data_IF_239037487108
#
_entry.id   IF_239037487108
#
_cell.length_a   1.000
_cell.length_b   1.000
_cell.length_c   1.000
_cell.angle_alpha   90.00
_cell.angle_beta   90.00
_cell.angle_gamma   90.00
#
_symmetry.space_group_name_H-M   'P 1'
#
loop_
_entity.id
_entity.type
_entity.pdbx_description
1 polymer ?
#
# COMPACT_ATOMS: atom_id res chain seq x y z
N UNK A 1 -37.73 46.01 19.00
CA UNK A 1 -37.73 47.27 18.19
C UNK A 1 -35.45 47.29 17.86
N UNK A 2 -35.35 47.34 17.12
CA UNK A 2 -33.60 48.68 16.51
C UNK A 2 -33.12 48.52 17.60
N UNK A 3 -31.52 48.39 17.16
CA UNK A 3 -30.48 48.56 16.23
C UNK A 3 -29.46 48.41 16.69
N UNK A 4 -28.36 47.82 15.66
CA UNK A 4 -26.74 47.89 15.69
C UNK A 4 -26.78 48.98 14.90
N UNK A 5 -25.37 49.07 14.66
CA UNK A 5 -24.10 48.77 14.90
C UNK A 5 -23.02 49.85 15.02
N UNK A 6 -21.76 50.11 14.89
CA UNK A 6 -20.39 50.54 14.31
C UNK A 6 -19.06 50.85 15.23
N UNK A 7 -18.43 49.68 14.99
CA UNK A 7 -17.19 49.53 14.22
C UNK A 7 -16.04 49.86 14.45
N UNK A 8 -14.65 49.27 14.80
CA UNK A 8 -13.30 49.43 14.09
C UNK A 8 -12.63 50.74 15.15
N UNK A 9 -11.71 49.75 16.00
CA UNK A 9 -10.13 50.02 15.77
C UNK A 9 -8.83 49.31 16.18
N UNK A 10 -8.03 49.15 15.10
CA UNK A 10 -7.34 47.97 14.46
C UNK A 10 -6.24 48.27 15.54
N UNK A 11 -5.31 47.53 16.27
CA UNK A 11 -3.82 47.41 16.33
C UNK A 11 -3.45 46.13 15.76
N UNK A 12 -1.86 46.55 15.32
CA UNK A 12 -1.32 45.53 14.61
C UNK A 12 -0.61 43.96 15.40
N UNK A 13 -1.22 43.03 15.25
CA UNK A 13 -0.52 42.31 15.59
C UNK A 13 0.49 41.50 14.70
N UNK A 14 1.78 41.76 15.31
CA UNK A 14 3.00 41.58 14.35
C UNK A 14 3.08 40.11 13.74
N UNK A 15 3.44 40.23 12.00
CA UNK A 15 3.90 39.54 11.03
C UNK A 15 4.70 38.34 11.53
N UNK A 16 4.27 37.27 12.04
CA UNK A 16 5.15 35.58 11.66
C UNK A 16 5.89 35.77 10.55
N UNK A 17 6.50 35.43 10.12
CA UNK A 17 7.43 35.07 9.32
C UNK A 17 7.03 33.58 8.85
N UNK A 18 6.25 33.38 7.59
CA UNK A 18 5.21 32.59 7.20
C UNK A 18 6.61 31.35 6.71
N UNK A 19 5.87 29.98 6.74
CA UNK A 19 7.24 28.93 6.40
C UNK A 19 7.24 29.21 4.73
N UNK A 20 8.66 28.97 4.58
CA UNK A 20 9.33 28.91 3.74
C UNK A 20 8.31 28.22 2.52
N UNK A 21 7.55 28.59 1.56
CA UNK A 21 7.06 28.18 0.64
C UNK A 21 7.86 26.86 0.19
N UNK A 22 7.77 25.47 0.66
CA UNK A 22 7.82 24.59 -0.26
C UNK A 22 7.58 24.56 -1.45
N UNK A 23 8.85 23.98 -2.45
CA UNK A 23 8.33 23.60 -3.92
C UNK A 23 6.97 22.76 -3.94
N UNK A 24 6.41 23.83 -5.23
CA UNK A 24 4.91 23.54 -5.28
C UNK A 24 4.88 21.85 -5.48
N UNK A 25 4.13 20.99 -3.97
CA UNK A 25 4.29 19.74 -4.17
C UNK A 25 2.99 19.15 -4.59
N UNK A 26 3.27 17.99 -5.77
CA UNK A 26 2.38 17.61 -6.83
C UNK A 26 1.72 16.73 -5.80
N UNK A 27 0.99 16.41 -6.45
CA UNK A 27 -0.25 15.24 -5.60
C UNK A 27 -0.43 14.38 -6.72
N UNK A 28 -0.55 13.10 -6.70
CA UNK A 28 -0.10 12.18 -4.95
C UNK A 28 1.48 12.61 -4.80
N UNK A 29 1.96 12.54 -3.86
CA UNK A 29 3.45 12.42 -3.54
C UNK A 29 3.82 10.92 -4.40
N UNK A 30 4.64 10.94 -5.29
CA UNK A 30 5.28 9.77 -5.79
C UNK A 30 6.07 8.97 -4.61
N UNK A 31 5.08 7.63 -4.58
CA UNK A 31 6.33 6.70 -4.34
C UNK A 31 7.79 6.47 -4.62
N UNK A 32 8.48 6.41 -3.98
CA UNK A 32 10.12 6.70 -3.67
C UNK A 32 10.23 5.25 -4.31
N UNK A 33 11.35 5.39 -4.89
CA UNK A 33 12.18 3.78 -5.22
C UNK A 33 13.50 4.05 -4.66
N UNK A 34 14.13 2.72 -4.82
CA UNK A 34 15.87 2.35 -4.03
C UNK A 34 16.65 2.12 -5.56
N UNK A 35 17.89 2.30 -5.48
CA UNK A 35 18.77 1.66 -5.96
C UNK A 35 19.03 0.00 -5.64
N UNK A 36 18.59 -0.07 -5.19
CA UNK A 36 18.47 -1.47 -4.12
C UNK A 36 17.50 -1.91 -2.33
N UNK A 37 17.70 -2.91 -2.64
CA UNK A 37 16.66 -3.71 -1.57
C UNK A 37 17.70 -3.91 -0.13
N UNK A 38 17.94 -3.33 1.22
CA UNK A 38 18.64 -3.66 2.07
C UNK A 38 18.49 -5.13 2.87
N UNK A 39 19.05 -5.96 3.28
CA UNK A 39 18.95 -7.40 4.41
C UNK A 39 18.05 -6.65 5.26
N UNK A 40 16.83 -7.42 5.42
CA UNK A 40 16.55 -7.40 6.81
C UNK A 40 17.03 -7.20 8.04
N UNK A 41 16.39 -6.24 8.66
CA UNK A 41 17.09 -6.14 10.28
C UNK A 41 17.11 -7.49 11.02
N UNK A 42 17.87 -8.13 11.41
CA UNK A 42 17.98 -9.22 12.26
C UNK A 42 16.75 -9.25 13.67
N UNK A 43 16.24 -8.02 14.10
CA UNK A 43 14.85 -7.47 14.99
C UNK A 43 13.77 -7.86 13.68
N UNK A 44 13.64 -7.93 12.78
CA UNK A 44 12.16 -8.30 11.63
C UNK A 44 12.46 -9.84 11.42
N UNK A 45 11.37 -10.14 12.27
CA UNK A 45 11.30 -11.97 12.48
C UNK A 45 9.74 -12.26 12.38
N UNK A 46 9.59 -12.82 10.84
CA UNK A 46 8.57 -13.50 10.23
C UNK A 46 7.66 -14.89 11.33
N UNK A 47 6.78 -14.68 11.88
CA UNK A 47 6.16 -15.66 12.43
C UNK A 47 5.56 -16.97 10.96
N UNK A 48 5.78 -16.44 9.76
CA UNK A 48 5.20 -17.21 8.81
C UNK A 48 6.14 -16.62 7.90
N UNK A 49 6.92 -18.04 7.16
CA UNK A 49 7.89 -17.59 6.42
C UNK A 49 7.71 -17.20 5.35
N UNK A 50 7.97 -15.83 4.77
CA UNK A 50 7.87 -15.45 2.99
C UNK A 50 7.94 -16.33 2.31
N UNK A 51 7.16 -16.20 0.86
CA UNK A 51 7.73 -17.10 0.03
C UNK A 51 8.42 -18.38 0.38
N UNK A 52 7.24 -19.53 1.07
CA UNK A 52 8.32 -20.57 1.67
C UNK A 52 8.60 -21.46 0.46
N UNK A 53 7.63 -21.65 -0.56
CA UNK A 53 7.96 -22.51 -1.77
C UNK A 53 8.59 -21.78 -3.26
N UNK A 54 9.45 -20.24 -2.90
CA UNK A 54 9.34 -19.91 -4.13
C UNK A 54 10.86 -20.72 -4.79
N UNK A 55 10.15 -20.06 -6.32
CA UNK A 55 11.61 -20.19 -6.76
C UNK A 55 12.19 -19.29 -7.84
N UNK A 56 12.77 -19.26 -8.64
CA UNK A 56 13.21 -18.46 -9.73
C UNK A 56 12.51 -18.26 -10.60
N UNK A 57 12.34 -17.51 -11.58
CA UNK A 57 11.26 -17.33 -12.90
C UNK A 57 11.66 -17.82 -13.53
N UNK A 58 11.63 -18.84 -14.32
CA UNK A 58 11.95 -20.07 -15.76
C UNK A 58 12.04 -19.02 -16.94
N UNK A 59 12.90 -18.99 -17.32
CA UNK A 59 13.01 -18.67 -19.13
C UNK A 59 12.16 -19.46 -20.15
N UNK A 60 10.85 -19.14 -20.54
CA UNK A 60 10.25 -19.02 -21.30
C UNK A 60 10.52 -19.34 -22.95
N UNK A 61 10.31 -20.79 -23.70
CA UNK A 61 10.47 -20.41 -25.19
C UNK A 61 9.75 -19.46 -25.67
N UNK A 62 10.11 -18.54 -26.85
CA UNK A 62 9.66 -17.77 -27.80
C UNK A 62 8.66 -17.87 -27.74
N UNK A 63 8.31 -18.72 -28.74
CA UNK A 63 6.83 -19.29 -28.87
C UNK A 63 6.09 -20.03 -28.41
N UNK A 64 6.17 -19.93 -27.09
CA UNK A 64 5.18 -20.53 -25.82
C UNK A 64 4.29 -19.72 -25.86
N UNK A 65 3.14 -20.39 -25.90
CA UNK A 65 1.51 -19.52 -25.36
C UNK A 65 1.51 -19.49 -23.51
N UNK A 66 1.70 -18.44 -23.11
CA UNK A 66 1.21 -18.28 -21.51
C UNK A 66 0.20 -17.90 -21.91
N UNK A 67 -1.12 -18.73 -20.72
CA UNK A 67 -2.60 -18.20 -20.30
C UNK A 67 -2.25 -17.15 -19.11
N UNK A 68 -2.75 -16.10 -18.80
CA UNK A 68 -2.52 -14.99 -17.66
C UNK A 68 -3.85 -15.21 -17.26
N UNK A 69 -3.67 -15.52 -15.69
CA UNK A 69 -5.13 -15.67 -15.25
C UNK A 69 -4.77 -14.20 -14.09
N UNK A 70 -5.64 -14.00 -13.24
CA UNK A 70 -6.46 -12.75 -12.50
C UNK A 70 -6.46 -13.75 -11.62
N UNK A 71 -5.98 -14.17 -10.06
CA UNK A 71 -6.01 -14.75 -8.79
C UNK A 71 -6.30 -13.78 -7.75
N UNK A 72 -7.40 -14.44 -7.39
CA UNK A 72 -7.93 -13.32 -5.99
C UNK A 72 -8.65 -13.88 -5.07
N UNK A 73 -8.35 -14.16 -3.92
CA UNK A 73 -9.11 -14.54 -2.75
C UNK A 73 -8.75 -13.57 -1.12
N UNK A 74 -10.33 -13.90 -0.41
CA UNK A 74 -10.29 -13.22 0.72
C UNK A 74 -8.99 -13.32 1.94
N UNK A 75 -8.56 -11.98 2.23
CA UNK A 75 -7.62 -11.95 3.76
C UNK A 75 -7.94 -12.40 4.79
N UNK A 76 -7.27 -13.52 5.21
CA UNK A 76 -7.73 -14.23 7.05
C UNK A 76 -8.99 -15.01 7.24
N UNK A 77 -9.47 -15.30 6.07
CA UNK A 77 -10.79 -16.10 5.62
C UNK A 77 -10.44 -17.97 6.68
N UNK A 78 -9.26 -18.08 6.31
CA UNK A 78 -8.59 -19.66 6.87
C UNK A 78 -8.40 -18.99 8.62
N UNK A 79 -8.28 -17.91 9.07
CA UNK A 79 -7.99 -17.45 10.22
C UNK A 79 -9.07 -17.28 11.45
N UNK A 80 -9.91 -16.26 10.61
CA UNK A 80 -11.56 -15.65 11.44
C UNK A 80 -12.26 -15.53 11.08
N UNK A 81 -12.68 -16.90 9.90
CA UNK A 81 -14.24 -16.95 9.39
C UNK A 81 -14.82 -15.98 8.96
N UNK A 82 -15.83 -16.29 8.72
CA UNK A 82 -17.15 -15.40 7.91
C UNK A 82 -17.00 -14.05 8.18
N UNK A 83 -17.22 -13.55 9.57
CA UNK A 83 -16.91 -12.25 10.29
C UNK A 83 -15.98 -11.33 9.78
N UNK A 84 -14.65 -11.57 9.04
CA UNK A 84 -14.11 -10.58 8.40
C UNK A 84 -14.02 -11.11 7.04
N UNK A 85 -14.30 -11.97 6.01
CA UNK A 85 -14.89 -12.23 4.88
C UNK A 85 -16.21 -11.11 4.25
N UNK A 86 -16.71 -10.79 5.44
CA UNK A 86 -18.04 -9.25 4.70
C UNK A 86 -17.28 -8.17 4.50
N UNK A 87 -15.80 -7.73 5.17
CA UNK A 87 -14.84 -6.74 5.12
C UNK A 87 -14.28 -6.56 3.65
N UNK A 88 -14.52 -7.47 2.52
CA UNK A 88 -14.35 -7.68 1.12
C UNK A 88 -12.47 -7.58 0.81
N UNK A 89 -11.57 -8.05 2.16
CA UNK A 89 -10.32 -7.38 1.77
C UNK A 89 -9.74 -8.87 1.41
N UNK A 90 -8.97 -8.50 -0.08
CA UNK A 90 -8.80 -9.57 -0.87
C UNK A 90 -7.54 -9.18 -0.99
N UNK A 91 -6.57 -10.72 -1.17
CA UNK A 91 -5.13 -10.96 -1.61
C UNK A 91 -5.44 -10.91 -3.05
N UNK A 92 -4.67 -10.09 -3.69
CA UNK A 92 -4.18 -10.52 -5.39
C UNK A 92 -2.81 -10.86 -5.70
N UNK A 93 -3.16 -11.60 -6.78
CA UNK A 93 -1.75 -12.64 -7.37
C UNK A 93 -2.25 -12.46 -8.78
N UNK A 94 -1.06 -13.27 -9.80
CA UNK A 94 -1.56 -13.39 -10.98
C UNK A 94 -1.05 -14.52 -11.36
N UNK A 95 -1.35 -15.62 -11.93
CA UNK A 95 -1.06 -17.10 -12.67
C UNK A 95 -0.59 -16.85 -14.00
N UNK A 96 0.00 -17.62 -14.38
CA UNK A 96 1.04 -18.36 -15.64
C UNK A 96 0.39 -19.49 -15.38
N UNK A 97 -0.10 -20.21 -16.96
CA UNK A 97 -0.01 -21.22 -17.37
C UNK A 97 0.96 -21.20 -18.79
N UNK A 98 1.67 -22.09 -19.01
CA UNK A 98 2.36 -22.53 -20.29
C UNK A 98 1.83 -23.89 -21.14
N UNK A 99 1.55 -23.56 -21.91
CA UNK A 99 0.96 -24.26 -23.28
C UNK A 99 2.30 -25.55 -23.50
N UNK A 100 3.27 -24.80 -23.55
CA UNK A 100 4.22 -25.87 -24.13
C UNK A 100 4.82 -27.15 -23.03
N UNK A 101 4.91 -26.54 -21.54
CA UNK A 101 5.58 -27.14 -20.52
C UNK A 101 4.36 -28.06 -19.82
N UNK A 102 3.33 -27.30 -19.90
CA UNK A 102 1.49 -27.86 -19.25
C UNK A 102 2.15 -27.39 -17.77
N UNK A 103 2.71 -26.58 -17.37
CA UNK A 103 3.18 -26.21 -15.93
C UNK A 103 2.51 -24.61 -15.70
N UNK A 104 2.10 -24.32 -14.49
CA UNK A 104 1.59 -23.16 -14.39
C UNK A 104 2.01 -22.62 -12.30
N UNK A 105 1.95 -21.41 -12.80
CA UNK A 105 2.83 -20.65 -12.08
C UNK A 105 1.85 -19.51 -11.03
N UNK A 106 2.22 -19.36 -9.64
CA UNK A 106 1.39 -17.84 -9.17
C UNK A 106 2.66 -16.85 -8.86
N UNK A 107 2.22 -15.66 -9.17
CA UNK A 107 3.34 -14.73 -8.89
C UNK A 107 1.92 -13.61 -7.87
N UNK A 108 2.76 -13.12 -7.00
CA UNK A 108 2.40 -12.60 -5.86
C UNK A 108 3.27 -11.58 -5.17
N UNK A 109 2.81 -10.13 -4.58
CA UNK A 109 3.72 -9.61 -4.07
C UNK A 109 3.07 -9.14 -2.81
N UNK A 110 3.72 -9.54 -1.57
CA UNK A 110 3.29 -9.26 -0.34
C UNK A 110 4.20 -8.56 0.38
N UNK A 111 4.06 -8.65 2.27
CA UNK A 111 4.95 -8.16 3.73
C UNK A 111 5.85 -9.28 3.72
N UNK A 112 6.94 -9.50 3.98
CA UNK A 112 8.14 -10.23 4.34
C UNK A 112 7.74 -10.40 6.03
N UNK A 113 6.96 -9.25 6.75
CA UNK A 113 6.90 -9.84 7.97
C UNK A 113 5.19 -9.62 8.68
N UNK A 114 4.41 -9.83 7.35
CA UNK A 114 2.65 -9.68 7.79
C UNK A 114 2.39 -8.26 7.58
N UNK A 115 1.21 -7.98 7.23
CA UNK A 115 0.48 -6.44 7.10
C UNK A 115 0.82 -5.40 8.58
N UNK A 116 0.45 -6.27 9.86
CA UNK A 116 0.73 -5.19 10.93
C UNK A 116 1.78 -4.20 10.86
N UNK A 117 3.33 -5.37 10.41
CA UNK A 117 4.58 -5.12 10.91
C UNK A 117 5.06 -3.74 9.60
N UNK A 118 4.00 -3.92 8.48
CA UNK A 118 4.26 -2.84 7.58
C UNK A 118 3.18 -1.23 7.61
N UNK A 119 2.18 -2.03 8.71
CA UNK A 119 1.16 -0.37 8.73
C UNK A 119 1.44 0.57 9.88
N UNK A 120 2.08 -0.06 10.96
CA UNK A 120 2.60 0.13 12.18
C UNK A 120 3.72 0.22 12.74
N UNK A 121 4.47 0.87 12.97
CA UNK A 121 5.96 0.65 13.34
C UNK A 121 6.43 -0.62 14.72
N UNK A 122 7.50 -0.48 15.31
CA UNK A 122 8.05 -1.03 16.66
C UNK A 122 8.31 -0.02 17.60
N UNK A 123 8.17 0.02 18.79
CA UNK A 123 8.24 1.11 19.73
C UNK A 123 9.59 0.12 20.71
N UNK A 124 11.22 0.54 20.11
CA UNK A 124 12.15 -0.45 20.94
C UNK A 124 12.30 0.28 21.79
N UNK A 125 12.92 -0.09 23.25
CA UNK A 125 13.27 0.30 24.38
C UNK A 125 15.05 0.99 23.59
N UNK A 126 15.49 1.86 24.11
CA UNK A 126 16.68 2.88 23.75
C UNK A 126 16.75 3.37 22.18
N UNK A 127 15.72 3.43 21.53
CA UNK A 127 15.34 3.80 20.56
C UNK A 127 14.32 4.87 19.97
N UNK A 128 14.83 6.47 19.87
CA UNK A 128 13.69 7.11 19.73
C UNK A 128 12.82 7.59 18.79
N UNK A 129 13.76 7.35 17.49
CA UNK A 129 12.60 6.70 16.71
C UNK A 129 12.02 5.19 16.10
N UNK A 130 10.48 5.42 15.97
CA UNK A 130 9.99 4.41 16.19
C UNK A 130 10.60 3.05 14.68
N UNK A 131 10.69 2.34 14.98
CA UNK A 131 11.57 1.15 13.91
C UNK A 131 10.23 0.48 12.96
N UNK A 132 10.55 0.44 11.54
CA UNK A 132 9.42 -0.47 11.04
C UNK A 132 10.10 -1.53 10.34
N UNK A 133 8.93 -2.82 9.99
CA UNK A 133 9.88 -3.83 9.32
C UNK A 133 8.34 -4.20 8.23
N UNK A 134 8.78 -2.68 7.31
CA UNK A 134 8.08 -2.79 6.68
C UNK A 134 7.98 -2.99 4.96
N UNK A 135 9.02 -4.27 5.00
CA UNK A 135 9.84 -4.52 3.69
C UNK A 135 8.29 -5.12 2.71
N UNK A 136 8.05 -5.04 1.84
CA UNK A 136 7.43 -6.07 0.80
C UNK A 136 7.84 -6.63 -0.68
N UNK A 137 7.63 -7.55 -1.11
CA UNK A 137 8.57 -8.38 -1.89
C UNK A 137 7.43 -8.88 -2.82
N UNK A 138 8.12 -9.26 -4.08
CA UNK A 138 7.67 -10.89 -5.30
C UNK A 138 8.16 -11.65 -4.69
N UNK A 139 6.78 -12.88 -4.71
CA UNK A 139 6.90 -13.73 -4.75
C UNK A 139 6.71 -15.13 -5.95
N UNK A 140 7.03 -15.92 -6.39
CA UNK A 140 7.26 -16.64 -7.48
C UNK A 140 6.94 -18.19 -7.35
N UNK A 141 6.25 -18.91 -7.94
CA UNK A 141 6.66 -20.39 -7.28
C UNK A 141 5.63 -21.16 -8.29
N UNK A 142 5.77 -22.20 -8.60
CA UNK A 142 4.88 -23.41 -9.13
C UNK A 142 4.02 -23.83 -8.66
N UNK A 143 2.78 -24.03 -9.48
CA UNK A 143 1.43 -24.43 -8.89
C UNK A 143 0.47 -22.91 -9.09
N UNK A 144 -0.55 -23.63 -9.43
CA UNK A 144 -1.96 -22.36 -9.03
C UNK A 144 -2.76 -23.59 -7.85
N UNK A 145 -3.03 -23.13 -7.09
CA UNK A 145 -3.75 -23.82 -6.04
C UNK A 145 -4.95 -23.52 -6.22
N UNK A 146 -6.13 -24.24 -7.18
CA UNK A 146 -7.42 -23.86 -7.77
C UNK A 146 -8.38 -24.03 -6.72
N UNK A 147 -8.45 -24.67 -5.28
CA UNK A 147 -9.23 -24.37 -4.41
C UNK A 147 -9.12 -23.37 -3.42
N UNK A 148 -7.56 -22.81 -3.20
CA UNK A 148 -7.51 -21.88 -2.54
C UNK A 148 -7.90 -20.18 -3.78
N UNK A 149 -8.29 -20.58 -4.68
CA UNK A 149 -8.55 -19.03 -5.36
C UNK A 149 -9.89 -19.09 -5.81
N UNK A 150 -10.57 -20.54 -5.69
CA UNK A 150 -11.83 -20.91 -6.74
C UNK A 150 -12.79 -20.88 -5.53
N UNK A 151 -12.74 -21.58 -3.94
CA UNK A 151 -13.50 -21.49 -3.06
C UNK A 151 -14.88 -20.40 -2.90
N UNK A 152 -13.66 -19.27 -2.64
CA UNK A 152 -14.33 -17.88 -2.00
C UNK A 152 -13.80 -16.87 -2.38
N UNK A 153 -12.90 -16.97 -3.76
CA UNK A 153 -12.23 -16.11 -4.66
C UNK A 153 -12.76 -15.94 -5.70
N UNK A 154 -11.35 -15.58 -7.04
CA UNK A 154 -11.51 -15.31 -8.36
C UNK A 154 -10.20 -15.57 -8.75
N UNK A 155 -10.52 -17.14 -9.83
CA UNK A 155 -9.23 -17.49 -10.62
C UNK A 155 -10.04 -16.93 -12.12
N UNK A 156 -9.64 -16.37 -13.05
CA UNK A 156 -10.64 -15.81 -14.05
C UNK A 156 -9.17 -15.65 -15.41
N UNK A 157 -9.13 -16.24 -16.60
CA UNK A 157 -8.26 -15.98 -17.64
C UNK A 157 -8.22 -14.39 -17.83
N UNK A 158 -7.30 -13.84 -17.96
CA UNK A 158 -7.32 -12.52 -18.15
C UNK A 158 -6.79 -11.70 -20.03
N UNK A 159 -5.99 -12.73 -20.44
CA UNK A 159 -5.21 -12.56 -21.31
C UNK A 159 -4.36 -13.80 -21.84
N UNK A 160 -3.82 -13.84 -22.69
CA UNK A 160 -2.78 -14.89 -23.32
C UNK A 160 -1.81 -14.02 -24.27
N UNK A 161 0.08 -13.90 -23.65
CA UNK A 161 1.19 -13.96 -24.44
C UNK A 161 2.23 -14.38 -24.42
N UNK A 162 2.84 -14.18 -25.20
CA UNK A 162 4.19 -15.04 -25.86
C UNK A 162 4.70 -15.15 -24.56
N UNK A 163 6.03 -16.37 -24.67
CA UNK A 163 6.73 -16.85 -24.08
C UNK A 163 8.09 -15.11 -23.80
N UNK A 164 8.77 -14.65 -24.74
CA UNK A 164 8.87 -13.72 -25.13
C UNK A 164 8.84 -12.42 -24.27
N UNK A 165 6.95 -12.31 -23.98
CA UNK A 165 6.17 -11.16 -23.23
C UNK A 165 6.98 -11.50 -21.69
N UNK A 166 6.64 -12.69 -21.46
CA UNK A 166 6.80 -13.65 -20.01
C UNK A 166 8.34 -13.24 -20.06
N UNK A 167 9.37 -13.34 -20.55
CA UNK A 167 10.59 -13.10 -19.93
C UNK A 167 10.87 -11.86 -19.92
N UNK A 168 10.21 -10.43 -21.06
CA UNK A 168 10.54 -9.41 -20.51
C UNK A 168 10.07 -9.20 -19.31
N UNK A 169 8.50 -9.15 -19.22
CA UNK A 169 7.73 -9.24 -18.01
C UNK A 169 8.77 -9.37 -16.49
N UNK A 170 9.65 -10.80 -16.64
CA UNK A 170 10.14 -10.90 -15.74
C UNK A 170 10.83 -10.37 -15.12
N UNK A 171 12.03 -9.76 -16.31
CA UNK A 171 12.91 -8.83 -15.95
C UNK A 171 12.60 -7.61 -15.29
N UNK A 172 11.71 -7.45 -15.90
CA UNK A 172 11.14 -6.15 -15.19
C UNK A 172 10.31 -6.04 -13.52
N UNK A 173 9.93 -7.53 -13.42
CA UNK A 173 9.79 -7.75 -12.03
C UNK A 173 10.60 -8.00 -11.06
N UNK A 174 12.04 -8.28 -11.31
CA UNK A 174 13.58 -8.20 -10.85
C UNK A 174 13.47 -6.78 -10.57
N UNK A 175 13.72 -5.91 -11.19
CA UNK A 175 13.90 -4.02 -11.04
C UNK A 175 12.71 -3.59 -10.36
N UNK A 176 11.25 -3.98 -10.48
CA UNK A 176 10.57 -3.60 -9.69
C UNK A 176 11.04 -3.84 -8.32
N UNK A 177 11.15 -5.24 -8.11
CA UNK A 177 11.14 -6.00 -6.79
C UNK A 177 13.07 -5.49 -6.01
N UNK A 178 13.51 -4.87 -6.45
CA UNK A 178 14.41 -4.64 -6.26
C UNK A 178 15.06 -2.83 -5.73
N UNK A 179 13.99 -2.41 -6.33
CA UNK A 179 13.28 -1.02 -6.17
C UNK A 179 12.30 -0.18 -5.79
N UNK A 180 11.21 -1.23 -5.70
CA UNK A 180 9.85 -0.85 -4.62
C UNK A 180 9.85 -1.79 -3.25
N UNK A 181 10.73 -0.98 -2.42
CA UNK A 181 11.35 -2.03 -1.70
C UNK A 181 10.33 -2.45 -0.10
N UNK A 182 9.25 -1.31 0.16
CA UNK A 182 8.79 -0.92 1.29
C UNK A 182 7.38 -1.19 1.03
N UNK A 183 6.03 -2.14 1.84
CA UNK A 183 4.77 -2.03 1.71
C UNK A 183 4.28 -0.61 2.42
N UNK A 184 3.11 -0.60 1.68
CA UNK A 184 2.01 0.35 2.06
C UNK A 184 0.86 0.09 1.77
N UNK A 185 0.54 0.19 3.34
CA UNK A 185 -1.09 -0.07 3.23
C UNK A 185 -2.24 1.20 2.84
N UNK A 186 -1.88 2.27 3.38
CA UNK A 186 -2.90 3.81 3.09
C UNK A 186 -2.51 4.23 1.87
N UNK A 187 -4.19 4.28 1.04
CA UNK A 187 -4.14 5.38 0.27
C UNK A 187 -5.14 6.59 0.99
N UNK A 188 -4.63 7.74 0.87
CA UNK A 188 -4.86 8.96 1.63
C UNK A 188 -5.24 9.92 0.56
N UNK A 189 -7.01 10.21 0.75
CA UNK A 189 -7.59 10.84 -0.14
C UNK A 189 -8.28 12.08 0.38
N UNK A 190 -8.71 13.59 0.07
CA UNK A 190 -9.30 14.46 0.04
C UNK A 190 -10.65 14.41 0.73
N UNK A 191 -11.53 13.40 0.10
CA UNK A 191 -12.90 13.25 0.26
C UNK A 191 -13.46 11.49 -0.18
N UNK A 192 -14.39 11.18 0.11
CA UNK A 192 -14.57 9.83 -0.66
C UNK A 192 -15.18 10.19 -1.89
N UNK A 193 -15.16 11.30 -2.68
CA UNK A 193 -15.79 11.64 -4.04
C UNK A 193 -14.98 10.59 -4.91
N UNK A 194 -15.20 10.37 -6.36
CA UNK A 194 -14.33 9.66 -7.46
C UNK A 194 -13.14 10.87 -7.64
N UNK A 195 -13.48 11.91 -7.99
CA UNK A 195 -13.14 12.85 -8.28
C UNK A 195 -11.79 13.53 -7.32
N UNK A 196 -12.13 13.14 -6.05
CA UNK A 196 -11.12 13.86 -4.88
C UNK A 196 -9.75 13.87 -5.21
N UNK A 197 -9.02 14.39 -4.88
CA UNK A 197 -7.71 14.68 -4.71
C UNK A 197 -6.90 13.58 -4.10
N UNK A 198 -5.82 12.58 -4.34
CA UNK A 198 -5.15 11.70 -3.75
C UNK A 198 -3.92 12.15 -3.42
N UNK A 199 -3.59 12.49 -2.04
CA UNK A 199 -2.57 12.81 -1.50
C UNK A 199 -1.52 11.74 -1.27
N UNK A 200 -1.90 10.04 -1.21
CA UNK A 200 -0.62 9.32 -1.54
C UNK A 200 -1.61 8.05 -1.80
N UNK A 201 -0.96 7.32 -2.85
CA UNK A 201 -0.79 5.96 -3.17
C UNK A 201 -0.47 5.01 -2.36
N UNK A 202 -1.32 3.62 -2.19
CA UNK A 202 -0.89 2.58 -1.52
C UNK A 202 0.19 1.96 -2.24
N UNK A 203 0.95 1.02 -1.78
CA UNK A 203 1.49 0.20 -2.40
C UNK A 203 1.78 -1.34 -2.00
N UNK A 204 0.75 -2.05 -2.31
CA UNK A 204 0.52 -3.23 -1.93
C UNK A 204 0.12 -4.47 -2.97
N UNK A 205 -0.06 -5.48 -2.98
CA UNK A 205 -0.47 -6.08 -3.79
C UNK A 205 -1.14 -6.20 -5.05
N UNK A 206 -2.53 -5.75 -4.65
CA UNK A 206 -3.35 -5.14 -5.98
C UNK A 206 -2.65 -4.25 -6.70
N UNK A 207 -1.71 -3.18 -6.10
CA UNK A 207 -0.68 -2.30 -6.77
C UNK A 207 -0.12 -3.14 -7.63
N UNK A 208 0.62 -3.91 -7.27
CA UNK A 208 1.91 -4.75 -8.24
C UNK A 208 1.21 -5.52 -8.94
N UNK A 209 -0.07 -6.09 -9.51
CA UNK A 209 -0.33 -6.87 -10.54
C UNK A 209 -0.94 -5.94 -11.30
N UNK A 210 -2.02 -4.08 -10.81
CA UNK A 210 -2.13 -3.79 -11.61
C UNK A 210 -0.57 -2.79 -12.56
N UNK A 211 0.15 -2.97 -11.58
CA UNK A 211 1.92 -2.84 -12.64
C UNK A 211 2.04 -4.11 -13.34
N UNK A 212 1.88 -4.73 -12.88
CA UNK A 212 1.93 -6.15 -14.06
C UNK A 212 1.31 -5.96 -15.10
N UNK A 213 -0.02 -6.09 -14.92
CA UNK A 213 -0.76 -5.99 -16.38
C UNK A 213 -0.75 -4.87 -17.17
N UNK A 214 -0.60 -3.68 -16.56
CA UNK A 214 0.33 -2.43 -17.13
C UNK A 214 1.19 -2.91 -18.02
N UNK A 215 2.62 -2.95 -17.27
CA UNK A 215 3.82 -3.66 -17.86
C UNK A 215 3.58 -4.83 -19.09
N UNK A 216 2.61 -5.83 -19.57
CA UNK A 216 2.34 -6.83 -20.56
C UNK A 216 1.53 -6.15 -21.53
N UNK A 217 0.24 -4.92 -20.98
CA UNK A 217 0.04 -4.36 -22.21
C UNK A 217 0.62 -3.20 -22.89
N UNK A 218 1.69 -3.01 -22.07
CA UNK A 218 2.97 -2.39 -22.83
C UNK A 218 3.51 -2.40 -23.73
N UNK A 219 4.31 -3.72 -23.43
CA UNK A 219 4.38 -5.36 -23.98
C UNK A 219 3.62 -5.64 -25.19
N UNK A 220 2.41 -5.08 -25.68
CA UNK A 220 1.49 -5.22 -26.37
C UNK A 220 0.16 -6.26 -26.38
N UNK A 221 0.47 -6.86 -25.24
CA UNK A 221 -0.69 -7.98 -24.61
C UNK A 221 -2.02 -7.00 -24.40
N UNK A 222 -3.30 -8.03 -25.08
CA UNK A 222 -4.83 -7.76 -25.08
C UNK A 222 -5.44 -8.05 -24.48
N UNK A 223 -6.23 -7.32 -23.38
CA UNK A 223 -6.74 -8.35 -22.18
C UNK A 223 -8.13 -8.37 -22.41
N UNK A 224 -8.68 -9.51 -22.19
CA UNK A 224 -10.31 -9.25 -21.98
C UNK A 224 -10.96 -8.58 -21.32
N UNK A 225 -12.07 -8.66 -21.84
CA UNK A 225 -12.96 -7.47 -21.27
C UNK A 225 -13.45 -8.17 -19.77
N UNK A 226 -13.33 -8.22 -18.80
CA UNK A 226 -13.38 -8.63 -17.71
C UNK A 226 -13.82 -7.50 -16.56
N UNK A 227 -14.90 -7.80 -15.98
CA UNK A 227 -14.56 -6.39 -14.37
C UNK A 227 -13.60 -7.13 -13.31
N UNK A 228 -13.05 -6.11 -13.31
CA UNK A 228 -12.11 -6.36 -11.69
C UNK A 228 -11.94 -5.57 -11.06
N UNK A 229 -11.89 -5.72 -9.91
CA UNK A 229 -12.58 -5.25 -8.54
C UNK A 229 -11.18 -5.05 -7.51
N UNK A 230 -10.61 -4.57 -6.75
CA UNK A 230 -9.44 -4.33 -6.11
C UNK A 230 -10.21 -4.03 -4.98
N UNK A 231 -9.94 -4.21 -3.63
CA UNK A 231 -9.40 -4.01 -2.35
C UNK A 231 -9.05 -2.33 -2.24
N UNK A 232 -9.18 -1.27 -1.67
CA UNK A 232 -8.22 -0.44 -1.21
C UNK A 232 -8.56 -0.08 0.40
N UNK A 233 -7.76 0.43 1.58
CA UNK A 233 -7.95 0.69 2.40
C UNK A 233 -7.82 2.49 2.60
N UNK A 234 -8.96 3.37 3.16
CA UNK A 234 -8.49 4.70 2.56
C UNK A 234 -8.69 5.37 3.40
N UNK A 235 -7.63 6.25 4.07
CA UNK A 235 -7.76 7.29 4.87
C UNK A 235 -8.23 8.73 4.42
N UNK A 236 -8.70 9.77 4.80
CA UNK A 236 -9.75 10.81 4.61
C UNK A 236 -8.83 11.59 5.63
N UNK A 237 -8.11 12.59 4.91
CA UNK A 237 -7.79 13.88 5.72
C UNK A 237 -8.14 15.18 4.64
N UNK A 238 -7.87 16.54 5.18
CA UNK A 238 -7.53 17.57 4.92
C UNK A 238 -5.90 17.56 4.29
N UNK A 239 -5.26 18.56 3.32
CA UNK A 239 -3.51 18.49 2.89
C UNK A 239 -2.76 18.33 3.79
N UNK A 240 -1.84 17.32 3.57
CA UNK A 240 -0.87 16.55 4.62
C UNK A 240 -0.10 17.47 4.49
N UNK A 241 0.21 17.75 6.30
CA UNK A 241 2.16 18.58 6.26
C UNK A 241 2.95 17.63 6.43
N UNK A 242 3.83 17.95 5.84
CA UNK A 242 5.38 17.18 6.37
C UNK A 242 6.02 17.84 7.37
N UNK A 243 6.48 16.79 8.29
CA UNK A 243 6.91 16.95 9.45
C UNK A 243 8.73 16.60 9.46
N UNK A 244 8.88 15.62 8.36
CA UNK A 244 10.52 15.88 8.36
C UNK A 244 10.80 14.00 8.22
N UNK A 245 11.74 14.18 8.07
CA UNK A 245 12.10 12.63 7.86
C UNK A 245 12.61 12.02 9.78
N UNK A 246 13.56 10.87 9.75
CA UNK A 246 13.79 9.91 11.32
C UNK A 246 14.87 11.35 11.85
N UNK A 247 15.72 11.62 11.48
CA UNK A 247 16.87 12.09 12.11
C UNK A 247 16.40 13.55 12.46
N UNK A 248 15.62 14.16 11.47
CA UNK A 248 15.22 15.37 11.62
C UNK A 248 14.43 15.51 12.84
N UNK A 249 13.46 14.46 13.06
CA UNK A 249 12.48 14.38 14.08
C UNK A 249 12.83 13.65 15.75
N UNK A 250 13.66 12.51 15.59
CA UNK A 250 14.13 11.88 16.48
C UNK A 250 15.69 11.98 16.49
N UNK A 251 16.14 13.17 16.18
CA UNK A 251 17.54 12.92 16.37
C UNK A 251 17.80 13.85 17.46
N UNK A 252 19.12 14.19 17.84
CA UNK A 252 19.95 14.92 18.51
C UNK A 252 19.37 16.68 18.61
N UNK A 253 18.92 17.40 17.42
CA UNK A 253 18.47 18.52 16.97
C UNK A 253 16.86 18.62 16.59
N UNK A 254 16.46 17.05 16.87
CA UNK A 254 15.16 17.38 16.81
C UNK A 254 13.72 17.91 17.89
N UNK A 255 12.85 17.37 17.39
CA UNK A 255 11.65 18.31 17.68
C UNK A 255 11.41 17.35 19.12
N UNK A 256 11.84 17.11 20.30
CA UNK A 256 11.32 16.02 21.30
C UNK A 256 9.85 16.80 21.51
N UNK A 257 9.16 17.27 21.27
CA UNK A 257 7.65 17.58 21.60
C UNK A 257 6.82 16.12 20.83
N UNK A 258 7.28 16.95 19.51
CA UNK A 258 6.67 16.01 18.08
C UNK A 258 7.22 14.56 18.15
N UNK A 259 8.32 14.55 18.52
CA UNK A 259 9.27 12.92 18.47
C UNK A 259 8.08 12.29 19.73
N UNK A 260 7.95 12.76 20.80
CA UNK A 260 7.18 12.06 22.01
C UNK A 260 5.53 12.09 21.40
N UNK A 261 5.17 12.92 20.89
CA UNK A 261 3.72 12.76 20.39
C UNK A 261 3.54 11.57 19.03
N UNK A 262 4.55 11.41 18.17
CA UNK A 262 4.24 10.47 17.59
C UNK A 262 4.78 9.39 17.87
N UNK A 263 5.34 9.46 19.20
CA UNK A 263 5.50 7.60 19.54
C UNK A 263 4.25 7.18 20.13
N UNK A 264 3.82 8.72 21.12
CA UNK A 264 2.45 8.16 21.85
C UNK A 264 1.06 7.71 20.69
N UNK A 265 1.51 8.31 19.72
CA UNK A 265 0.58 8.10 18.65
C UNK A 265 0.39 6.87 17.75
N UNK A 266 1.53 6.45 18.07
CA UNK A 266 2.00 4.52 17.27
C UNK A 266 1.73 3.52 18.41
N UNK A 267 1.78 4.09 19.48
CA UNK A 267 2.08 3.12 20.95
C UNK A 267 0.39 2.19 21.58
N UNK A 268 -0.59 2.68 20.94
CA UNK A 268 -1.90 1.86 20.89
C UNK A 268 -1.94 0.89 19.74
N UNK A 269 -1.15 0.60 19.11
CA UNK A 269 -1.32 0.36 17.25
C UNK A 269 -0.24 -1.24 17.48
N UNK A 270 0.27 -1.50 18.87
CA UNK A 270 0.80 -2.98 19.64
C UNK A 270 0.44 -3.47 19.92
N UNK A 271 0.52 -5.23 19.42
CA UNK A 271 -0.04 -6.13 19.95
C UNK A 271 -0.38 -6.23 21.23
N UNK A 272 -1.54 -6.55 21.59
CA UNK A 272 -1.98 -6.09 22.80
C UNK A 272 -1.79 -7.82 23.62
N UNK A 273 -1.42 -7.71 24.86
CA UNK A 273 -1.31 -9.25 25.63
C UNK A 273 -2.27 -9.63 26.34
N UNK A 274 -3.44 -8.41 26.68
CA UNK A 274 -4.78 -8.49 27.62
C UNK A 274 -5.78 -8.14 26.95
N UNK A 275 -6.89 -8.57 27.10
CA UNK A 275 -8.46 -7.67 26.78
C UNK A 275 -8.57 -6.35 27.27
N UNK A 276 -8.02 -5.84 28.45
CA UNK A 276 -8.05 -4.95 29.10
C UNK A 276 -7.21 -3.62 28.39
N UNK A 277 -5.61 -4.17 27.91
CA UNK A 277 -5.10 -3.49 27.15
C UNK A 277 -5.56 -3.03 25.78
N UNK A 278 -6.20 -4.17 25.19
CA UNK A 278 -7.05 -3.92 23.63
C UNK A 278 -7.92 -2.74 23.65
N UNK A 279 -8.65 -2.74 24.88
CA UNK A 279 -10.18 -1.75 24.91
C UNK A 279 -9.56 -0.15 25.27
N UNK A 280 -8.36 -0.17 26.06
CA UNK A 280 -7.61 1.24 26.57
C UNK A 280 -6.88 1.79 25.25
N UNK A 281 -6.42 0.84 24.38
CA UNK A 281 -5.68 1.07 22.91
C UNK A 281 -6.75 1.30 21.96
N UNK A 282 -7.79 0.76 22.02
CA UNK A 282 -8.98 1.34 21.22
C UNK A 282 -9.39 2.37 21.26
N UNK A 283 -9.87 2.79 22.57
CA UNK A 283 -10.37 4.41 22.75
C UNK A 283 -9.35 5.25 22.73
N UNK A 284 -7.86 4.96 23.22
CA UNK A 284 -6.51 6.12 22.71
C UNK A 284 -6.27 6.16 20.74
N UNK A 285 -7.27 5.43 20.14
CA UNK A 285 -6.97 5.11 18.82
C UNK A 285 -8.29 5.75 18.31
N UNK A 286 -9.22 6.26 18.90
CA UNK A 286 -10.66 6.84 18.68
C UNK A 286 -10.40 8.02 18.52
N UNK A 287 -9.80 8.57 20.40
CA UNK A 287 -9.50 9.69 20.97
C UNK A 287 -8.78 11.01 19.88
N UNK A 288 -7.63 9.97 19.47
CA UNK A 288 -6.64 11.15 18.28
C UNK A 288 -6.96 10.56 16.97
N UNK A 289 -7.87 9.38 16.19
CA UNK A 289 -7.87 9.72 15.08
C UNK A 289 -9.20 9.91 15.02
N UNK A 290 -10.24 10.34 15.73
CA UNK A 290 -11.85 10.60 15.26
C UNK A 290 -12.47 11.72 16.00
N UNK A 291 -11.62 12.07 17.58
CA UNK A 291 -11.81 12.85 18.32
C UNK A 291 -11.07 14.37 17.79
N UNK A 292 -9.32 13.96 18.20
CA UNK A 292 -9.01 14.79 17.85
C UNK A 292 -8.29 15.25 16.33
N UNK A 293 -8.65 14.22 15.62
CA UNK A 293 -8.14 14.59 14.16
C UNK A 293 -6.93 14.52 13.65
N UNK A 294 -6.34 13.64 13.96
CA UNK A 294 -4.75 13.18 14.32
C UNK A 294 -4.29 12.22 13.53
N UNK A 295 -3.86 11.56 12.61
CA UNK A 295 -2.91 10.78 12.03
C UNK A 295 -1.72 10.97 11.83
N UNK A 296 -0.98 9.92 12.17
CA UNK A 296 0.87 10.45 11.32
C UNK A 296 1.11 9.43 10.98
N UNK A 297 1.23 9.82 9.02
CA UNK A 297 1.51 8.86 8.37
C UNK A 297 3.04 8.70 7.94
N UNK A 298 3.41 7.69 7.89
CA UNK A 298 4.83 7.11 7.30
C UNK A 298 5.08 6.88 5.98
N UNK A 299 5.97 8.09 5.19
CA UNK A 299 5.53 7.41 3.89
C UNK A 299 6.98 8.34 3.00
N UNK A 300 7.49 7.02 2.33
CA UNK A 300 8.64 7.72 1.40
C UNK A 300 9.88 7.62 2.55
N UNK A 301 10.18 6.90 4.00
CA UNK A 301 10.80 7.13 4.74
C UNK A 301 10.32 8.38 5.50
N UNK A 302 9.56 8.99 5.77
CA UNK A 302 9.07 10.34 6.38
C UNK A 302 8.04 10.73 6.93
N UNK A 303 8.01 11.70 7.85
CA UNK A 303 6.30 11.27 8.14
C UNK A 303 5.55 12.53 8.19
N UNK A 304 4.14 12.55 8.22
CA UNK A 304 3.31 13.49 7.66
C UNK A 304 2.31 13.56 8.35
N UNK A 305 1.59 14.49 9.12
CA UNK A 305 0.58 14.85 9.94
C UNK A 305 -0.66 14.83 8.86
N UNK A 306 -1.69 14.12 8.96
CA UNK A 306 -2.85 14.17 8.01
C UNK A 306 -3.73 14.50 9.14
N UNK A 307 -4.76 15.62 9.14
CA UNK A 307 -5.77 16.47 9.79
C UNK A 307 -6.76 15.46 9.18
N UNK A 308 -7.31 14.30 10.01
CA UNK A 308 -8.35 13.34 9.58
C UNK A 308 -10.20 14.06 9.39
N UNK A 309 -10.45 13.62 8.39
CA UNK A 309 -11.83 14.29 7.93
C UNK A 309 -12.76 12.98 7.85
N UNK A 310 -13.98 13.28 8.38
CA UNK A 310 -14.89 12.63 8.06
C UNK A 310 -15.55 11.82 6.96
N UNK A 311 -15.46 10.62 6.38
CA UNK A 311 -15.61 8.80 7.36
C UNK A 311 -14.72 8.97 7.86
N UNK A 312 -12.97 9.43 7.59
CA UNK A 312 -11.85 9.06 8.71
C UNK A 312 -11.37 7.97 7.90
N UNK A 313 -11.97 6.78 7.84
CA UNK A 313 -11.48 5.49 7.19
C UNK A 313 -12.82 4.67 6.63
N UNK A 314 -12.46 4.11 4.58
CA UNK A 314 -13.19 3.69 4.50
C UNK A 314 -12.30 2.06 3.97
N UNK A 315 -13.05 0.82 3.84
CA UNK A 315 -12.48 -0.24 3.13
C UNK A 315 -13.65 0.04 1.83
N UNK A 316 -12.55 0.09 0.70
CA UNK A 316 -13.64 -0.01 -0.84
C UNK A 316 -13.04 -1.47 -1.44
N UNK A 317 -14.19 -2.10 -2.51
CA UNK A 317 -14.17 -3.29 -2.79
C UNK A 317 -14.77 -2.54 -4.79
N UNK A 318 -13.61 -1.85 -5.52
CA UNK A 318 -13.95 -0.92 -6.37
C UNK A 318 -13.45 -1.52 -7.70
N UNK A 319 -13.65 -1.34 -8.70
CA UNK A 319 -13.80 -1.78 -10.08
C UNK A 319 -12.27 -0.89 -10.43
N UNK A 320 -11.39 -1.59 -10.79
CA UNK A 320 -10.01 -0.74 -11.47
C UNK A 320 -10.08 -2.02 -12.93
N UNK A 321 -10.40 -1.27 -14.14
CA UNK A 321 -10.66 -2.11 -15.51
C UNK A 321 -8.88 -2.32 -15.70
N UNK A 322 -9.44 -3.53 -16.40
CA UNK A 322 -7.62 -3.77 -17.35
C UNK A 322 -7.39 -2.87 -18.05
N UNK A 323 -6.08 -3.35 -18.52
CA UNK A 323 -5.97 -1.54 -18.88
C UNK A 323 -5.74 -1.96 -21.12
N UNK A 324 -6.24 -1.14 -21.19
CA UNK A 324 -6.43 -1.12 -22.61
C UNK A 324 -5.64 -0.96 -23.51
N UNK A 325 -4.45 -2.22 -24.20
CA UNK A 325 -3.49 -1.89 -25.03
C UNK A 325 -3.65 -0.53 -25.95
N UNK A 326 -2.70 0.21 -26.48
CA UNK A 326 -2.77 0.94 -27.23
C UNK A 326 -2.18 0.49 -28.61
N UNK A 327 -3.22 0.23 -29.59
CA UNK A 327 -3.13 0.30 -30.79
C UNK A 327 -2.69 0.85 -31.54
N UNK A 328 -1.57 2.09 -30.96
CA UNK A 328 -1.54 2.80 -31.89
C UNK A 328 0.12 2.66 -32.10
N UNK A 329 0.99 1.72 -31.65
CA UNK A 329 2.03 1.82 -32.08
C UNK A 329 2.68 0.69 -32.76
N UNK A 330 2.27 0.60 -33.71
CA UNK A 330 2.10 -0.48 -34.65
C UNK A 330 2.01 -0.25 -36.74
N UNK A 331 2.81 0.88 -36.63
CA UNK A 331 2.14 1.52 -37.66
C UNK A 331 3.18 2.36 -38.24
N UNK A 332 3.88 1.31 -38.65
CA UNK A 332 5.53 2.00 -39.92
C UNK A 332 5.49 0.27 -39.75
#
# INVERSE_FOLDING_TARGET
LLLLPLLAAAAPYGSFPGPLRSPQRRWPVPYRRFDYRPKADPYCQARYTFCPTGSAIPVMKKEDVIEVYRLQTPVWEFKYGDLLGHLKIMHDAVGFKSSLTGRNYTMEWYELFQLGNCTFPHLRPGMDAPFWCNQGAACFYEGIDDAHWKENGTLVHVTTISGTMFNEMAKWVKYDNETGIYYETWTVKASPNKQATVWFDSYECSKFILRTYQKLADLGAVFKRVQTNYTSIILFSGEPVYLGNETSIFGPLGNRTLAADVRDFYDPFKPYQTVREFFVGLVKIIDRVILNHEFYLFYNLEYWFLPMKFPYLKIVYEEIPLPVGNKTAFGV
#
